data_IF_361249754059
#
_entry.id   IF_361249754059
#
_cell.length_a   1.000
_cell.length_b   1.000
_cell.length_c   1.000
_cell.angle_alpha   90.00
_cell.angle_beta   90.00
_cell.angle_gamma   90.00
#
_symmetry.space_group_name_H-M   'P 1'
#
loop_
_entity.id
_entity.type
_entity.pdbx_description
1 polymer ?
#
# COMPACT_ATOMS: atom_id res chain seq x y z
N UNK A 1 14.90 4.12 -3.71
CA UNK A 1 14.04 4.25 -4.60
C UNK A 1 12.92 2.79 -4.26
N UNK A 2 12.09 3.38 -4.11
CA UNK A 2 10.72 2.40 -3.53
C UNK A 2 9.67 2.70 -4.39
N UNK A 3 8.89 1.97 -5.38
CA UNK A 3 7.85 2.37 -6.22
C UNK A 3 6.94 1.21 -6.57
N UNK A 4 5.32 1.70 -5.78
CA UNK A 4 4.30 1.14 -6.11
C UNK A 4 2.99 1.63 -7.42
N UNK A 5 2.66 0.84 -8.28
CA UNK A 5 1.96 1.42 -9.19
C UNK A 5 0.64 0.47 -9.49
N UNK A 6 -0.46 1.60 -9.18
CA UNK A 6 -1.63 0.82 -9.21
C UNK A 6 -1.65 -0.69 -8.86
N UNK A 7 -1.28 -0.62 -7.38
CA UNK A 7 -1.00 -1.87 -6.94
C UNK A 7 -2.85 -2.69 -6.04
N UNK A 8 -2.58 -3.79 -6.73
CA UNK A 8 -4.00 -4.24 -5.87
C UNK A 8 -4.16 -5.53 -5.02
N UNK A 9 -4.17 -6.05 -3.87
CA UNK A 9 -4.09 -7.31 -3.78
C UNK A 9 -5.35 -7.56 -2.89
N UNK A 10 -6.06 -8.96 -3.26
CA UNK A 10 -6.93 -9.54 -2.75
C UNK A 10 -6.63 -11.04 -2.08
N UNK A 11 -6.88 -11.43 -0.85
CA UNK A 11 -6.66 -12.45 0.34
C UNK A 11 -7.76 -13.47 -0.35
N UNK A 12 -7.44 -14.79 -0.50
CA UNK A 12 -8.25 -16.11 -0.83
C UNK A 12 -9.43 -15.95 0.32
N UNK A 13 -9.99 -15.27 1.03
CA UNK A 13 -11.22 -14.93 1.18
C UNK A 13 -11.93 -14.23 0.83
N UNK A 14 -11.32 -13.43 0.08
CA UNK A 14 -11.95 -12.01 -0.68
C UNK A 14 -11.88 -11.21 -0.60
N UNK A 15 -11.15 -10.26 0.89
CA UNK A 15 -10.89 -9.57 1.40
C UNK A 15 -10.09 -8.42 0.37
N UNK A 16 -10.96 -7.72 -0.24
CA UNK A 16 -9.76 -6.28 -0.75
C UNK A 16 -8.28 -5.84 -0.06
N UNK A 17 -7.64 -5.93 -0.04
CA UNK A 17 -6.63 -5.54 0.81
C UNK A 17 -5.64 -4.23 0.79
N UNK A 18 -5.53 -4.02 -0.80
CA UNK A 18 -5.30 -2.99 -1.03
C UNK A 18 -6.15 -2.82 -2.76
N UNK A 19 -6.56 -1.47 -3.17
CA UNK A 19 -7.23 -1.16 -4.34
C UNK A 19 -6.51 -0.22 -5.14
N UNK A 20 -5.75 -0.81 -6.26
CA UNK A 20 -5.28 0.41 -7.05
C UNK A 20 -4.13 1.37 -6.16
N UNK A 21 -3.15 1.14 -5.01
CA UNK A 21 -2.33 1.71 -4.97
C UNK A 21 -1.28 2.07 -5.31
N UNK A 22 -0.93 3.28 -5.26
CA UNK A 22 0.31 3.97 -6.16
C UNK A 22 1.12 4.91 -4.67
N UNK A 23 2.71 4.04 -5.23
CA UNK A 23 3.41 5.08 -4.38
C UNK A 23 4.87 4.88 -4.49
N UNK A 24 5.53 6.12 -4.01
CA UNK A 24 6.98 6.19 -4.58
C UNK A 24 7.66 6.84 -3.07
N UNK A 25 8.88 6.06 -2.78
CA UNK A 25 9.81 6.58 -1.60
C UNK A 25 10.85 6.61 -2.10
N UNK A 26 11.42 8.36 -2.14
CA UNK A 26 12.93 8.40 -2.68
C UNK A 26 14.16 7.96 -1.67
N UNK A 27 14.90 7.81 -2.21
CA UNK A 27 16.59 7.48 -1.41
C UNK A 27 16.73 8.16 -0.41
N UNK A 28 16.74 8.35 1.23
CA UNK A 28 16.60 8.82 2.04
C UNK A 28 15.16 9.95 2.83
N UNK A 29 13.99 9.28 2.13
CA UNK A 29 13.20 9.44 2.96
C UNK A 29 12.74 8.66 3.90
N UNK A 30 12.25 9.66 4.88
CA UNK A 30 11.47 8.78 5.91
C UNK A 30 10.01 8.72 6.48
N UNK A 31 9.11 7.88 5.91
CA UNK A 31 7.68 8.00 5.67
C UNK A 31 7.20 6.85 6.66
N UNK A 32 5.56 7.51 7.68
CA UNK A 32 4.36 6.90 8.15
C UNK A 32 3.96 6.84 7.38
N UNK A 33 3.05 5.52 7.60
CA UNK A 33 1.85 4.66 6.72
C UNK A 33 0.82 4.62 8.47
N UNK A 34 -0.22 5.29 8.25
CA UNK A 34 -1.55 5.88 9.12
C UNK A 34 -2.60 5.49 8.77
N UNK A 35 -3.04 4.68 9.78
CA UNK A 35 -4.83 4.38 9.79
C UNK A 35 -5.18 3.51 10.39
N UNK A 36 -6.49 3.45 10.54
CA UNK A 36 -7.32 2.71 11.73
C UNK A 36 -7.41 0.97 10.93
N UNK A 37 -7.56 0.38 11.84
CA UNK A 37 -7.35 -1.21 12.13
C UNK A 37 -8.11 -1.67 10.80
N UNK A 38 -7.10 -2.26 9.95
CA UNK A 38 -7.64 -3.08 8.71
C UNK A 38 -8.26 -1.98 7.37
N UNK A 39 -7.25 -1.10 7.61
CA UNK A 39 -7.48 0.21 6.33
C UNK A 39 -6.03 -0.46 5.04
N UNK A 40 -5.86 -1.21 5.13
CA UNK A 40 -4.93 -2.14 3.94
C UNK A 40 -4.46 -3.52 4.34
#
# INVERSE_FOLDING_TARGET
>A
MISFFNVSKVYPNGVNALRGVSLQIETGEFVFIVGPSGAG
#
